data_IF_477895481019
#
_entry.id   IF_477895481019
#
_cell.length_a   1.000
_cell.length_b   1.000
_cell.length_c   1.000
_cell.angle_alpha   90.00
_cell.angle_beta   90.00
_cell.angle_gamma   90.00
#
_symmetry.space_group_name_H-M   'P 1'
#
loop_
_entity.id
_entity.type
_entity.pdbx_description
1 polymer ?
#
# COMPACT_ATOMS: atom_id res chain seq x y z
N UNK A 1 -23.93 -40.65 -33.93
CA UNK A 1 -23.63 -39.82 -31.85
C UNK A 1 -23.10 -38.68 -31.93
N UNK A 2 -23.96 -37.40 -32.37
CA UNK A 2 -23.23 -36.03 -32.08
C UNK A 2 -23.19 -35.87 -31.04
N UNK A 3 -21.62 -34.85 -30.55
CA UNK A 3 -21.42 -34.64 -30.07
C UNK A 3 -21.87 -33.12 -29.55
N UNK A 4 -22.80 -33.18 -28.91
CA UNK A 4 -23.35 -31.51 -29.03
C UNK A 4 -22.05 -30.50 -28.01
N UNK A 5 -22.28 -30.05 -28.82
CA UNK A 5 -20.54 -28.50 -28.59
C UNK A 5 -21.74 -27.75 -27.96
N UNK A 6 -20.63 -27.38 -26.54
CA UNK A 6 -21.41 -26.77 -25.63
C UNK A 6 -20.71 -25.52 -26.13
N UNK A 7 -21.58 -24.54 -26.62
CA UNK A 7 -21.79 -23.43 -27.02
C UNK A 7 -21.38 -22.57 -25.64
N UNK A 8 -19.88 -21.76 -25.73
CA UNK A 8 -19.59 -21.01 -24.83
C UNK A 8 -20.92 -19.43 -24.37
N UNK A 9 -21.31 -19.93 -23.97
CA UNK A 9 -22.48 -18.51 -23.91
C UNK A 9 -21.33 -17.22 -23.49
N UNK A 10 -21.41 -16.42 -24.25
CA UNK A 10 -20.51 -15.19 -24.32
C UNK A 10 -21.53 -14.46 -22.80
N UNK A 11 -20.72 -15.06 -21.83
CA UNK A 11 -21.05 -14.17 -20.85
C UNK A 11 -21.06 -12.53 -20.64
N UNK A 12 -22.27 -12.27 -19.97
CA UNK A 12 -22.64 -10.90 -19.48
C UNK A 12 -21.01 -11.08 -19.05
N UNK A 13 -20.05 -9.86 -19.34
CA UNK A 13 -19.17 -9.57 -18.53
C UNK A 13 -19.37 -8.60 -16.96
N UNK A 14 -19.37 -9.92 -16.04
CA UNK A 14 -19.60 -9.26 -14.52
C UNK A 14 -18.70 -7.92 -14.35
N UNK A 15 -19.28 -6.90 -13.83
CA UNK A 15 -19.01 -5.60 -13.00
C UNK A 15 -18.18 -5.92 -12.13
N UNK A 16 -16.93 -5.64 -11.40
CA UNK A 16 -15.98 -5.87 -10.30
C UNK A 16 -17.15 -4.92 -9.58
N UNK A 17 -17.12 -5.45 -8.13
CA UNK A 17 -16.74 -4.24 -7.30
C UNK A 17 -16.07 -3.17 -7.12
N UNK A 18 -14.86 -3.16 -7.42
CA UNK A 18 -13.72 -2.42 -7.65
C UNK A 18 -13.96 -1.44 -8.46
N UNK A 19 -14.73 -2.24 -9.26
CA UNK A 19 -14.90 -1.22 -10.82
C UNK A 19 -16.20 -0.20 -10.75
N UNK A 20 -17.27 -0.72 -9.87
CA UNK A 20 -18.42 0.02 -9.55
C UNK A 20 -18.07 1.13 -8.46
N UNK A 21 -16.75 1.03 -7.85
CA UNK A 21 -17.04 1.69 -6.67
C UNK A 21 -15.40 2.81 -7.14
N UNK A 22 -15.24 2.66 -8.36
CA UNK A 22 -13.85 3.60 -9.08
C UNK A 22 -12.46 3.34 -8.25
N UNK A 23 -12.42 2.17 -7.80
CA UNK A 23 -10.83 1.63 -7.29
C UNK A 23 -10.38 0.61 -8.21
N UNK A 24 -8.84 0.71 -8.27
CA UNK A 24 -7.87 -0.31 -8.41
C UNK A 24 -7.93 -1.24 -7.72
N UNK A 25 -8.28 -1.08 -6.51
CA UNK A 25 -7.76 -2.54 -5.50
C UNK A 25 -9.17 -3.62 -5.23
N UNK A 26 -8.63 -4.61 -5.34
CA UNK A 26 -9.73 -5.80 -5.13
C UNK A 26 -10.52 -5.58 -3.72
N UNK A 27 -11.84 -4.82 -4.35
CA UNK A 27 -12.66 -4.95 -3.33
C UNK A 27 -13.11 -6.31 -2.89
N UNK A 28 -13.72 -7.57 -3.80
CA UNK A 28 -13.73 -8.59 -3.09
C UNK A 28 -12.68 -9.63 -2.72
N UNK A 29 -11.63 -9.68 -3.07
CA UNK A 29 -10.47 -10.09 -2.89
C UNK A 29 -10.65 -9.42 -0.99
N UNK A 30 -10.84 -8.25 -0.17
CA UNK A 30 -10.76 -7.75 1.02
C UNK A 30 -11.90 -7.94 1.76
N UNK A 31 -13.33 -7.94 0.97
CA UNK A 31 -14.10 -8.73 1.34
C UNK A 31 -13.92 -10.08 1.90
N UNK A 32 -13.33 -10.87 1.24
CA UNK A 32 -13.22 -12.16 1.38
C UNK A 32 -11.94 -12.54 2.27
N UNK A 33 -11.19 -11.96 2.89
CA UNK A 33 -10.19 -11.82 4.14
C UNK A 33 -10.93 -11.19 5.01
N UNK A 34 -11.93 -10.07 4.92
CA UNK A 34 -12.64 -9.82 6.28
C UNK A 34 -13.56 -10.83 6.71
N UNK A 35 -14.18 -12.01 5.95
CA UNK A 35 -15.11 -12.90 6.49
C UNK A 35 -13.96 -13.91 7.18
N UNK A 36 -13.19 -14.40 6.34
CA UNK A 36 -12.25 -15.49 6.97
C UNK A 36 -10.89 -15.44 8.04
N UNK A 37 -11.12 -13.97 8.41
CA UNK A 37 -10.21 -13.43 9.39
C UNK A 37 -11.05 -13.31 10.84
N UNK A 38 -12.19 -13.68 10.87
CA UNK A 38 -12.87 -13.82 12.24
C UNK A 38 -12.82 -13.18 12.96
N UNK A 39 -13.06 -11.04 12.79
CA UNK A 39 -12.77 -9.93 13.09
C UNK A 39 -14.05 -9.85 13.63
N UNK A 40 -15.30 -10.48 13.18
CA UNK A 40 -16.14 -10.06 13.57
C UNK A 40 -17.58 -11.18 12.86
N UNK A 41 -18.49 -11.57 13.17
CA UNK A 41 -19.46 -12.24 12.68
C UNK A 41 -20.39 -11.93 11.32
N UNK A 42 -20.35 -10.61 11.23
CA UNK A 42 -20.86 -10.09 9.87
C UNK A 42 -19.81 -9.01 9.39
N UNK A 43 -19.97 -8.66 7.96
CA UNK A 43 -18.91 -7.44 7.42
C UNK A 43 -20.19 -6.72 6.52
N UNK A 44 -20.08 -5.62 6.83
CA UNK A 44 -20.78 -4.70 6.01
C UNK A 44 -20.86 -4.28 4.57
N UNK A 45 -21.58 -4.45 3.55
CA UNK A 45 -21.12 -4.72 2.12
C UNK A 45 -19.68 -3.06 1.74
N UNK A 46 -20.28 -2.20 3.04
CA UNK A 46 -19.51 -0.56 2.59
C UNK A 46 -17.89 -1.12 3.09
N UNK A 47 -17.62 -1.84 4.06
CA UNK A 47 -16.47 -1.64 4.33
C UNK A 47 -15.47 -2.59 3.76
N UNK A 48 -15.62 -3.40 2.90
CA UNK A 48 -14.03 -4.22 2.05
C UNK A 48 -14.41 -2.43 1.36
N UNK A 49 -15.06 -1.92 0.84
CA UNK A 49 -14.81 -1.00 -0.41
C UNK A 49 -14.06 0.14 0.14
N UNK A 50 -14.99 0.63 1.53
CA UNK A 50 -14.02 1.39 2.09
C UNK A 50 -12.49 1.11 2.75
N UNK A 51 -11.73 -0.01 2.88
CA UNK A 51 -10.64 -0.57 3.21
C UNK A 51 -10.01 -0.44 1.94
N UNK A 52 -10.55 -1.07 0.96
CA UNK A 52 -9.87 -1.35 -0.74
C UNK A 52 -9.37 0.49 -0.97
N UNK A 53 -10.44 1.75 -0.41
CA UNK A 53 -10.32 2.87 -0.50
C UNK A 53 -8.76 3.37 0.08
N UNK A 54 -9.05 2.99 1.33
CA UNK A 54 -7.60 3.58 1.98
C UNK A 54 -6.65 2.71 1.93
N UNK A 55 -6.63 1.47 1.30
CA UNK A 55 -5.39 0.75 0.94
C UNK A 55 -4.80 1.54 -0.26
N UNK A 56 -5.53 1.58 -1.37
CA UNK A 56 -5.05 2.21 -2.39
C UNK A 56 -4.43 3.34 -1.92
N UNK A 57 -5.47 4.64 -1.43
CA UNK A 57 -4.82 5.59 -1.09
C UNK A 57 -3.21 5.70 -0.47
N UNK A 58 -3.16 4.98 0.41
CA UNK A 58 -1.99 4.73 0.90
C UNK A 58 -0.41 4.51 0.57
N UNK A 59 -1.19 3.17 -0.84
CA UNK A 59 -0.31 2.73 -1.37
C UNK A 59 -0.01 3.68 -2.98
N UNK A 60 -0.83 4.65 -3.40
CA UNK A 60 -0.56 6.22 -3.98
C UNK A 60 0.39 6.60 -3.58
N UNK A 61 -0.29 7.34 -1.41
CA UNK A 61 1.20 8.23 -1.12
C UNK A 61 2.23 7.36 -1.01
N UNK A 62 2.41 6.26 -0.51
CA UNK A 62 3.79 5.46 -0.49
C UNK A 62 4.56 5.54 -1.97
N UNK A 63 4.36 5.08 -3.03
CA UNK A 63 4.42 5.07 -3.96
C UNK A 63 4.87 6.61 -4.92
N UNK A 64 4.68 8.01 -4.26
CA UNK A 64 5.05 9.06 -4.38
C UNK A 64 6.39 9.61 -3.89
N UNK A 65 6.12 9.29 -2.97
CA UNK A 65 7.31 9.31 -1.91
C UNK A 65 8.17 8.44 -2.69
N UNK A 66 8.23 7.51 -2.72
CA UNK A 66 9.29 6.29 -3.30
C UNK A 66 9.60 6.74 -4.47
N UNK A 67 8.90 7.36 -5.26
CA UNK A 67 9.42 7.60 -6.64
C UNK A 67 9.90 8.82 -6.42
N UNK A 68 10.25 9.89 -5.38
CA UNK A 68 10.73 11.18 -5.55
C UNK A 68 12.19 10.34 -4.91
N UNK A 69 12.17 9.70 -3.35
CA UNK A 69 13.27 9.09 -3.64
C UNK A 69 14.41 8.25 -4.69
N UNK A 70 13.95 7.46 -5.50
CA UNK A 70 14.31 7.19 -6.44
C UNK A 70 14.96 8.30 -7.69
N UNK A 71 14.05 9.34 -7.53
CA UNK A 71 14.65 10.25 -8.65
C UNK A 71 15.80 11.20 -7.79
N UNK A 72 15.62 11.11 -7.02
CA UNK A 72 16.69 11.78 -5.85
C UNK A 72 17.92 11.12 -6.10
N UNK A 73 17.99 9.62 -5.73
CA UNK A 73 19.37 8.98 -6.33
C UNK A 73 19.48 8.62 -7.86
N UNK A 74 19.13 9.51 -8.77
CA UNK A 74 19.09 9.44 -10.18
C UNK A 74 19.04 7.89 -10.54
N UNK A 75 17.70 7.62 -9.98
CA UNK A 75 17.24 6.02 -10.33
C UNK A 75 15.92 6.00 -11.19
N UNK A 76 15.85 5.16 -12.59
CA UNK A 76 14.51 4.91 -12.96
C UNK A 76 13.88 3.69 -12.27
N UNK A 77 14.45 3.25 -11.37
CA UNK A 77 13.33 1.69 -10.80
C UNK A 77 13.25 2.57 -9.01
N UNK A 78 12.31 2.07 -9.29
CA UNK A 78 11.59 2.02 -7.36
C UNK A 78 12.24 0.50 -7.02
N UNK A 79 13.18 0.92 -5.71
CA UNK A 79 13.49 -0.73 -5.19
C UNK A 79 13.04 -0.56 -3.67
N UNK A 80 13.14 -1.83 -2.89
CA UNK A 80 13.11 -1.63 -1.70
C UNK A 80 13.35 -0.69 -0.89
N UNK A 81 14.65 0.05 -0.92
CA UNK A 81 15.38 0.68 -0.26
C UNK A 81 14.74 2.27 -0.45
N UNK A 82 14.07 2.55 -1.84
CA UNK A 82 13.45 4.01 -1.73
C UNK A 82 11.90 4.16 -0.88
N UNK A 83 11.16 3.02 -0.72
CA UNK A 83 10.29 2.42 -0.49
C UNK A 83 10.41 2.99 1.10
N UNK A 84 11.65 1.99 1.83
CA UNK A 84 11.74 2.03 3.29
C UNK A 84 12.62 3.27 3.48
N UNK A 85 12.92 4.32 2.88
CA UNK A 85 13.42 5.77 2.59
C UNK A 85 12.23 6.29 2.88
N UNK A 86 11.20 6.57 1.87
CA UNK A 86 9.71 6.78 2.25
C UNK A 86 9.03 7.05 3.03
N UNK A 87 8.67 6.05 3.43
CA UNK A 87 8.16 5.56 4.35
C UNK A 87 9.39 5.73 6.00
N UNK A 88 10.26 5.94 6.12
CA UNK A 88 10.84 6.46 7.29
C UNK A 88 11.23 7.92 7.49
N UNK A 89 10.99 8.22 6.43
CA UNK A 89 10.96 9.91 6.32
C UNK A 89 9.60 10.81 6.65
N UNK A 90 8.75 10.03 6.06
CA UNK A 90 7.52 10.84 6.41
C UNK A 90 6.92 10.42 7.76
N UNK A 91 6.87 11.44 8.66
CA UNK A 91 6.44 11.45 10.01
C UNK A 91 4.97 9.93 10.55
N UNK A 92 4.15 10.48 9.78
CA UNK A 92 2.96 10.05 10.27
C UNK A 92 3.12 8.29 9.24
N UNK A 93 3.53 7.63 8.35
CA UNK A 93 3.81 6.75 7.69
C UNK A 93 5.02 6.13 8.75
N UNK A 94 5.58 6.26 8.86
CA UNK A 94 6.99 6.17 9.74
C UNK A 94 6.07 5.78 11.14
N UNK A 95 5.29 5.80 12.04
CA UNK A 95 4.51 5.74 13.36
C UNK A 95 3.53 4.97 12.72
N UNK A 96 2.87 4.69 11.40
CA UNK A 96 1.78 3.30 11.25
C UNK A 96 2.27 2.53 10.98
N UNK A 97 3.83 2.39 10.33
CA UNK A 97 4.30 1.52 10.25
C UNK A 97 6.00 0.65 11.04
N UNK A 98 5.69 1.82 12.28
CA UNK A 98 6.57 0.81 13.15
C UNK A 98 6.75 -0.37 13.60
N UNK A 99 8.26 -0.99 13.24
CA UNK A 99 7.95 -2.33 13.88
C UNK A 99 7.71 -3.05 12.71
N UNK A 100 7.46 -2.81 11.46
CA UNK A 100 7.28 -3.49 10.06
C UNK A 100 8.93 -3.35 9.29
N UNK A 101 9.52 -4.21 8.94
CA UNK A 101 10.32 -4.34 8.21
C UNK A 101 10.61 -4.64 6.78
N UNK A 102 11.13 -3.95 6.24
CA UNK A 102 11.31 -4.26 4.65
C UNK A 102 12.41 -5.24 4.05
N UNK A 103 11.94 -6.16 3.69
CA UNK A 103 13.38 -6.84 3.09
C UNK A 103 14.08 -6.04 2.11
N UNK A 104 15.29 -6.40 1.86
CA UNK A 104 16.68 -6.01 1.00
C UNK A 104 16.44 -4.68 1.08
N UNK A 105 15.76 -3.92 2.31
CA UNK A 105 15.88 -2.00 2.26
C UNK A 105 17.17 -1.64 2.68
N UNK A 106 17.66 -2.60 3.42
CA UNK A 106 18.97 -2.25 4.16
C UNK A 106 18.61 -1.86 5.81
N UNK A 107 19.38 -1.59 6.36
CA UNK A 107 19.61 -0.63 7.51
C UNK A 107 20.14 1.09 7.17
N UNK A 108 18.34 2.09 7.58
CA UNK A 108 18.85 3.07 7.68
C UNK A 108 19.64 3.26 7.93
N UNK A 109 20.65 4.66 8.40
CA UNK A 109 20.87 5.11 9.63
C UNK A 109 20.48 5.80 10.49
N UNK A 110 19.84 5.15 11.63
CA UNK A 110 19.35 5.45 12.69
C UNK A 110 19.55 5.98 14.20
N UNK A 111 20.59 6.97 13.85
CA UNK A 111 20.97 8.01 15.25
C UNK A 111 19.96 8.41 16.05
N UNK A 112 19.93 7.66 17.54
CA UNK A 112 19.00 8.20 18.33
C UNK A 112 18.75 9.41 18.44
N UNK A 113 17.52 9.94 18.44
CA UNK A 113 17.52 11.47 18.76
C UNK A 113 18.09 12.31 19.91
N UNK A 114 18.25 11.34 20.50
CA UNK A 114 19.13 11.88 22.30
C UNK A 114 20.24 11.88 21.71
N UNK A 115 21.41 11.66 20.73
CA UNK A 115 22.40 11.42 20.12
C UNK A 115 22.58 12.66 19.26
N UNK A 116 21.58 13.03 18.60
CA UNK A 116 21.85 14.10 17.69
C UNK A 116 22.15 15.39 18.43
N UNK A 117 22.85 16.44 18.09
CA UNK A 117 23.27 17.86 17.79
C UNK A 117 21.57 18.75 17.93
N UNK A 118 21.43 19.29 18.66
CA UNK A 118 20.34 20.08 18.71
C UNK A 118 19.25 20.61 17.57
N UNK A 119 20.48 21.72 16.62
CA UNK A 119 20.79 22.14 15.32
C UNK A 119 20.30 21.32 14.42
N UNK A 120 21.63 20.12 14.32
CA UNK A 120 20.83 18.45 13.23
C UNK A 120 19.60 18.69 13.34
N UNK A 121 18.71 18.10 14.38
CA UNK A 121 17.50 17.62 14.90
C UNK A 121 16.14 18.28 13.74
N UNK A 122 16.81 20.22 14.25
CA UNK A 122 15.75 21.08 13.41
C UNK A 122 16.23 21.27 12.14
N UNK A 123 17.80 20.66 11.54
CA UNK A 123 17.41 20.43 10.30
C UNK A 123 16.26 19.43 9.50
N UNK A 124 16.83 18.19 10.02
CA UNK A 124 15.83 17.18 9.73
C UNK A 124 14.26 17.26 10.23
N UNK A 125 13.77 17.81 10.91
CA UNK A 125 12.43 18.30 10.95
C UNK A 125 11.97 19.43 9.82
N UNK A 126 12.96 20.11 9.65
CA UNK A 126 12.49 20.95 8.60
C UNK A 126 12.15 20.40 6.37
N UNK A 127 12.90 19.23 6.46
CA UNK A 127 13.26 18.37 5.55
C UNK A 127 12.43 17.33 5.61
N UNK A 128 11.45 16.84 6.29
CA UNK A 128 10.39 16.26 5.90
C UNK A 128 9.22 16.79 5.42
#
# INVERSE_FOLDING_TARGET
MGKGGRGKKAGIKSVSRSSKAGLQFPVGRIARFLRAGGYAKRVGSGAPVYLAAVLEYLTAEILELAGNAARDNKKGRIIPRHIQLAVRNDEELDRLLAGMTIPSGGVLPNIHKVLLPKEVSKKAAKKA
#
